data_IF_671037335242
#
_entry.id   IF_671037335242
#
_cell.length_a   1.000
_cell.length_b   1.000
_cell.length_c   1.000
_cell.angle_alpha   90.00
_cell.angle_beta   90.00
_cell.angle_gamma   90.00
#
_symmetry.space_group_name_H-M   'P 1'
#
loop_
_entity.id
_entity.type
_entity.pdbx_description
1 polymer ?
#
# COMPACT_ATOMS: atom_id res chain seq x y z
N UNK A 1 -3.57 -0.91 11.90
CA UNK A 1 -2.94 -0.32 11.81
C UNK A 1 -2.72 1.53 11.82
N UNK A 2 -2.09 2.31 12.25
CA UNK A 2 -2.74 3.83 12.16
C UNK A 2 -1.68 4.44 10.74
N UNK A 3 -2.66 5.26 10.13
CA UNK A 3 -1.88 6.19 9.58
C UNK A 3 -1.90 7.49 9.29
N UNK A 4 -0.59 7.65 10.09
CA UNK A 4 -0.24 9.35 10.24
C UNK A 4 0.53 10.43 9.39
N UNK A 5 0.91 9.49 8.39
CA UNK A 5 1.94 10.15 7.35
C UNK A 5 0.86 9.70 5.97
N UNK A 6 1.54 10.71 5.06
CA UNK A 6 1.00 10.52 3.35
C UNK A 6 2.14 10.78 2.40
N UNK A 7 2.64 10.35 1.15
CA UNK A 7 3.13 10.41 0.04
C UNK A 7 2.55 10.95 -0.80
N UNK A 8 2.71 12.29 -1.11
CA UNK A 8 2.26 13.10 -2.51
C UNK A 8 3.56 13.20 -3.52
N UNK A 9 3.43 13.29 -4.78
CA UNK A 9 4.57 13.64 -5.80
C UNK A 9 3.84 15.22 -6.26
N UNK A 10 5.19 16.05 -6.33
CA UNK A 10 4.68 17.14 -6.38
C UNK A 10 6.06 17.17 -7.10
N UNK A 11 5.71 18.02 -8.56
CA UNK A 11 6.95 18.45 -9.47
C UNK A 11 7.56 17.41 -9.96
N UNK A 12 7.60 16.08 -9.59
CA UNK A 12 8.79 15.09 -9.81
C UNK A 12 9.19 14.54 -8.63
N UNK A 13 9.20 14.92 -7.39
CA UNK A 13 9.54 14.92 -6.33
C UNK A 13 8.67 14.48 -5.26
N UNK A 14 8.85 13.10 -4.73
CA UNK A 14 8.19 12.84 -3.23
C UNK A 14 8.42 13.99 -1.85
N UNK A 15 7.11 14.16 -1.50
CA UNK A 15 6.82 14.83 -0.10
C UNK A 15 6.07 13.96 0.57
N UNK A 16 6.63 13.88 1.62
CA UNK A 16 5.95 13.23 3.01
C UNK A 16 5.80 14.72 3.65
N UNK A 17 3.63 14.32 3.49
CA UNK A 17 3.20 15.52 3.98
C UNK A 17 2.01 14.60 5.21
N UNK A 18 1.25 15.07 6.08
CA UNK A 18 0.29 14.95 6.31
C UNK A 18 -1.03 14.18 5.81
N UNK A 19 -1.62 13.71 5.62
CA UNK A 19 -3.07 13.20 4.88
C UNK A 19 -3.58 14.40 4.72
N UNK A 20 -4.08 13.98 3.61
CA UNK A 20 -4.78 15.69 2.68
C UNK A 20 -6.33 16.19 3.62
N UNK A 21 -6.74 14.53 3.97
CA UNK A 21 -7.97 15.12 5.21
C UNK A 21 -7.84 14.04 6.81
N UNK A 22 -8.74 14.76 7.35
CA UNK A 22 -9.01 14.15 8.67
C UNK A 22 -8.95 12.58 8.96
N UNK A 23 -10.19 11.91 7.93
CA UNK A 23 -10.35 11.12 7.78
C UNK A 23 -9.09 9.85 6.83
N UNK A 24 -8.16 11.16 6.38
CA UNK A 24 -7.15 10.11 5.56
C UNK A 24 -6.29 9.17 7.21
N UNK A 25 -6.19 10.06 8.64
CA UNK A 25 -5.71 9.77 10.03
C UNK A 25 -6.72 8.89 9.85
N UNK A 26 -6.42 7.15 10.56
CA UNK A 26 -7.10 6.74 11.35
C UNK A 26 -6.49 5.36 11.54
N UNK A 27 -7.32 4.69 12.74
CA UNK A 27 -6.98 3.47 12.78
C UNK A 27 -7.50 2.19 11.47
N UNK A 28 -6.88 1.65 10.70
CA UNK A 28 -7.55 0.77 9.93
C UNK A 28 -6.94 -0.62 10.10
N UNK A 29 -8.30 -1.20 9.89
CA UNK A 29 -8.34 -2.75 10.67
C UNK A 29 -7.59 -3.71 9.31
N UNK A 30 -6.52 -4.21 10.04
CA UNK A 30 -5.87 -5.36 8.52
C UNK A 30 -6.33 -6.70 8.95
N UNK A 31 -7.08 -7.11 7.76
CA UNK A 31 -7.48 -8.25 7.81
C UNK A 31 -6.65 -9.29 8.77
N UNK A 32 -6.90 -10.73 9.34
CA UNK A 32 -6.00 -11.40 9.82
C UNK A 32 -5.69 -12.09 8.73
N UNK A 33 -5.89 -12.74 7.50
CA UNK A 33 -5.54 -13.08 6.47
C UNK A 33 -4.34 -13.01 5.79
N UNK A 34 -4.03 -11.18 5.98
CA UNK A 34 -3.03 -10.67 5.06
C UNK A 34 -1.84 -10.16 6.21
N UNK A 35 -1.77 -10.58 7.50
CA UNK A 35 -0.69 -10.55 8.46
C UNK A 35 0.15 -11.76 8.45
N UNK A 36 0.11 -12.74 7.78
CA UNK A 36 1.34 -13.17 7.35
C UNK A 36 2.09 -12.89 6.72
N UNK A 37 1.39 -12.23 5.55
CA UNK A 37 2.24 -11.66 4.20
C UNK A 37 2.95 -10.31 4.78
N UNK A 38 2.60 -9.58 5.71
CA UNK A 38 2.74 -8.26 5.69
C UNK A 38 4.01 -8.12 6.81
N UNK A 39 4.28 -9.59 7.64
CA UNK A 39 4.90 -9.80 8.39
C UNK A 39 6.41 -10.03 8.28
N UNK A 40 6.45 -11.27 6.49
CA UNK A 40 7.28 -11.48 5.70
C UNK A 40 7.71 -10.24 5.03
N UNK A 41 7.07 -9.14 4.16
CA UNK A 41 7.20 -7.90 4.01
C UNK A 41 8.10 -7.10 4.53
N UNK A 42 7.80 -6.87 5.60
CA UNK A 42 8.34 -6.21 6.97
C UNK A 42 9.59 -6.35 7.26
N UNK A 43 9.83 -7.62 7.21
CA UNK A 43 11.07 -8.08 7.52
C UNK A 43 12.27 -8.12 6.11
N UNK A 44 11.57 -8.41 4.67
CA UNK A 44 12.68 -8.86 4.48
C UNK A 44 12.71 -7.23 3.09
N UNK A 45 12.09 -6.61 3.20
CA UNK A 45 11.28 -5.46 1.90
C UNK A 45 11.42 -3.92 3.37
N UNK A 46 11.59 -3.93 3.77
CA UNK A 46 11.29 -2.45 4.84
C UNK A 46 12.06 -1.79 5.43
N UNK A 47 12.18 -0.52 5.85
CA UNK A 47 13.53 -0.23 6.57
C UNK A 47 13.19 -0.37 8.03
N UNK A 48 14.36 -0.75 9.20
CA UNK A 48 14.43 -0.81 10.03
C UNK A 48 13.89 0.27 10.88
N UNK A 49 12.89 0.12 12.14
CA UNK A 49 12.18 1.00 13.10
C UNK A 49 11.06 1.36 13.00
N UNK A 50 10.51 2.06 14.11
CA UNK A 50 8.80 2.51 14.23
C UNK A 50 8.43 3.12 13.29
N UNK A 51 9.60 4.05 12.30
CA UNK A 51 9.40 5.32 11.20
C UNK A 51 10.06 4.68 9.79
N UNK A 52 9.94 3.38 9.63
CA UNK A 52 10.92 2.64 8.21
C UNK A 52 9.73 2.94 7.44
N UNK A 53 9.84 2.94 5.99
CA UNK A 53 9.36 2.82 4.90
C UNK A 53 9.40 1.10 4.87
N UNK A 54 7.47 1.02 4.45
CA UNK A 54 7.47 -0.42 4.46
C UNK A 54 7.57 -0.83 2.92
N UNK A 55 7.31 0.29 2.22
CA UNK A 55 8.01 0.09 0.71
C UNK A 55 8.97 0.65 -0.34
N UNK A 56 10.11 0.48 -0.27
CA UNK A 56 11.37 0.40 -0.93
C UNK A 56 11.72 -0.17 -2.31
N UNK A 57 11.98 0.67 -3.28
CA UNK A 57 12.72 0.12 -4.37
C UNK A 57 13.96 -0.01 -4.48
N UNK A 58 14.66 -1.01 -5.49
CA UNK A 58 15.53 -1.41 -5.49
C UNK A 58 17.07 -0.33 -5.19
N UNK A 59 16.98 0.89 -5.27
CA UNK A 59 17.37 2.13 -5.33
C UNK A 59 17.82 3.15 -4.01
N UNK A 60 17.11 2.30 -3.03
CA UNK A 60 16.03 2.67 -1.33
C UNK A 60 15.47 3.83 -1.82
N UNK A 61 14.79 3.81 -2.80
CA UNK A 61 13.48 5.39 -3.19
C UNK A 61 12.51 4.80 -2.51
N UNK A 62 11.31 5.33 -2.27
CA UNK A 62 10.27 4.83 -2.37
C UNK A 62 9.36 4.86 -3.78
N UNK A 63 9.02 4.19 -3.96
CA UNK A 63 8.32 3.54 -5.49
C UNK A 63 7.59 4.68 -6.06
N UNK A 64 7.60 4.97 -6.79
CA UNK A 64 6.46 6.08 -7.96
C UNK A 64 5.28 5.12 -8.71
N UNK A 65 4.55 5.56 -8.92
CA UNK A 65 3.75 4.96 -9.22
C UNK A 65 3.63 4.45 -10.76
N UNK A 66 4.60 5.29 -11.64
CA UNK A 66 4.79 5.25 -12.97
C UNK A 66 5.52 4.05 -12.85
N UNK A 67 6.57 3.83 -12.08
CA UNK A 67 7.58 2.62 -11.98
C UNK A 67 6.65 1.36 -11.14
N UNK A 68 5.86 1.35 -10.19
CA UNK A 68 5.40 0.71 -9.80
C UNK A 68 4.22 -0.37 -10.57
N UNK A 69 3.67 0.73 -11.73
CA UNK A 69 3.07 0.25 -12.82
C UNK A 69 3.08 -0.80 -13.40
N UNK A 70 4.92 -0.61 -14.04
CA UNK A 70 5.48 -1.44 -15.07
C UNK A 70 5.80 -3.12 -14.10
N UNK A 71 5.97 -2.72 -12.64
CA UNK A 71 6.23 -4.24 -12.82
C UNK A 71 5.08 -4.55 -12.18
N UNK A 72 3.60 -4.00 -11.58
CA UNK A 72 2.45 -4.44 -11.45
C UNK A 72 2.16 -5.32 -12.78
N UNK A 73 2.23 -4.59 -14.06
CA UNK A 73 1.60 -5.37 -15.32
C UNK A 73 2.31 -6.71 -15.63
N UNK A 74 3.87 -6.68 -15.27
CA UNK A 74 4.69 -7.91 -15.06
C UNK A 74 4.05 -8.88 -14.38
N UNK A 75 3.40 -8.60 -13.27
CA UNK A 75 2.86 -9.26 -12.21
C UNK A 75 1.60 -9.68 -12.84
N UNK A 76 0.76 -8.97 -13.17
CA UNK A 76 -0.40 -9.28 -13.62
C UNK A 76 -0.26 -10.33 -15.02
N UNK A 77 0.21 -9.93 -15.30
CA UNK A 77 0.52 -10.84 -16.87
C UNK A 77 0.89 -12.63 -15.88
N UNK A 78 2.12 -12.54 -15.32
CA UNK A 78 2.89 -13.71 -14.88
C UNK A 78 1.70 -14.48 -13.96
N UNK A 79 0.78 -13.89 -13.44
CA UNK A 79 -0.29 -14.69 -12.85
C UNK A 79 -1.60 -15.16 -13.82
N UNK A 80 -1.59 -14.68 -14.90
CA UNK A 80 -2.60 -14.95 -16.13
C UNK A 80 -3.71 -13.83 -15.74
N UNK A 81 -3.52 -12.55 -15.21
CA UNK A 81 -4.66 -12.32 -14.86
C UNK A 81 -4.08 -10.46 -15.93
N UNK A 82 -3.65 -10.53 -16.72
CA UNK A 82 -2.85 -9.34 -17.79
C UNK A 82 -3.67 -7.90 -17.66
N UNK A 83 -4.92 -7.81 -17.14
CA UNK A 83 -6.20 -7.12 -17.33
C UNK A 83 -6.46 -6.35 -16.35
N UNK A 84 -5.97 -7.11 -15.17
CA UNK A 84 -5.93 -6.57 -13.90
C UNK A 84 -4.93 -5.32 -13.55
N UNK A 85 -5.89 -4.32 -13.08
CA UNK A 85 -4.80 -3.04 -12.72
C UNK A 85 -5.08 -2.64 -11.36
N UNK A 86 -3.82 -2.18 -10.88
CA UNK A 86 -3.63 -1.65 -9.41
C UNK A 86 -5.16 -1.12 -8.79
N UNK A 87 -5.64 -0.38 -9.33
CA UNK A 87 -6.86 -0.24 -8.40
C UNK A 87 -7.89 -0.52 -8.41
N UNK A 88 -8.18 -1.73 -9.37
CA UNK A 88 -8.86 -2.70 -9.29
C UNK A 88 -8.85 -3.71 -7.81
N UNK A 89 -7.93 -3.65 -7.45
CA UNK A 89 -7.66 -4.20 -6.31
C UNK A 89 -8.08 -3.26 -4.87
N UNK A 90 -7.96 -2.02 -5.16
CA UNK A 90 -9.16 -1.52 -3.97
C UNK A 90 -10.40 -1.27 -3.95
N UNK A 91 -10.73 -1.32 -5.19
CA UNK A 91 -12.52 -1.86 -5.14
C UNK A 91 -12.76 -3.51 -4.50
N UNK A 92 -11.95 -4.42 -5.21
CA UNK A 92 -12.04 -5.94 -4.50
C UNK A 92 -11.96 -5.61 -2.89
N UNK A 93 -10.83 -5.88 -2.38
CA UNK A 93 -10.46 -4.91 -0.96
C UNK A 93 -11.16 -4.06 -0.28
N UNK A 94 -12.03 -2.90 -0.86
CA UNK A 94 -12.79 -3.01 0.19
C UNK A 94 -14.44 -3.63 0.05
N UNK A 95 -14.95 -3.99 -0.91
CA UNK A 95 -15.34 -5.39 -0.66
C UNK A 95 -15.37 -6.40 0.15
N UNK A 96 -14.01 -7.08 0.30
CA UNK A 96 -13.87 -8.08 0.80
C UNK A 96 -13.47 -8.12 2.41
N UNK A 97 -13.40 -6.28 2.76
CA UNK A 97 -12.69 -5.59 3.97
C UNK A 97 -14.73 -5.70 4.51
N UNK A 98 -15.26 -5.21 3.80
CA UNK A 98 -16.61 -5.01 4.41
C UNK A 98 -17.46 -6.21 4.42
N UNK A 99 -17.22 -7.37 3.89
CA UNK A 99 -17.36 -8.79 4.26
C UNK A 99 -17.16 -9.38 5.74
N UNK A 100 -15.87 -9.47 5.68
CA UNK A 100 -14.92 -9.91 6.79
C UNK A 100 -15.17 -9.19 8.04
N UNK A 101 -15.67 -8.25 8.11
CA UNK A 101 -16.05 -7.29 9.31
C UNK A 101 -15.27 -6.15 9.42
N UNK A 102 -13.81 -6.48 8.88
CA UNK A 102 -13.22 -5.05 8.89
C UNK A 102 -13.40 -4.09 8.29
N UNK A 103 -14.49 -3.86 8.47
CA UNK A 103 -15.30 -2.30 8.01
C UNK A 103 -13.87 -0.90 8.80
N UNK A 104 -14.12 0.39 8.08
CA UNK A 104 -14.13 1.25 8.43
C UNK A 104 -14.32 1.76 9.35
N UNK A 105 -13.76 1.57 10.89
CA UNK A 105 -14.68 2.29 12.20
C UNK A 105 -15.02 4.16 11.87
N UNK A 106 -16.69 3.95 11.61
CA UNK A 106 -16.56 5.34 11.82
C UNK A 106 -16.00 6.16 12.85
#
# INVERSE_FOLDING_TARGET
MRVERAVQQVKGKQIVTTPKTAAGRGVIAIPEVIVPELRSHLSEFAELGPDGRAFIGPKGATPTRTNFHIVWRQAAAAAGVPELYSHDLRHTGATLAATTGASLRE
#
